data_IF_961476703172
#
_entry.id   IF_961476703172
#
_cell.length_a   1.000
_cell.length_b   1.000
_cell.length_c   1.000
_cell.angle_alpha   90.00
_cell.angle_beta   90.00
_cell.angle_gamma   90.00
#
_symmetry.space_group_name_H-M   'P 1'
#
loop_
_entity.id
_entity.type
_entity.pdbx_description
1 polymer ?
#
# COMPACT_ATOMS: atom_id res chain seq x y z
N UNK A 1 8.64 20.54 7.38
CA UNK A 1 7.11 20.98 8.12
C UNK A 1 7.27 22.39 7.71
N UNK A 2 5.64 22.55 7.10
CA UNK A 2 5.50 24.13 6.81
C UNK A 2 4.79 25.18 8.27
N UNK A 3 5.23 26.21 8.19
CA UNK A 3 4.19 26.79 9.13
C UNK A 3 3.33 27.98 8.74
N UNK A 4 1.93 28.02 8.92
CA UNK A 4 1.28 28.64 8.46
C UNK A 4 0.93 29.75 9.58
N UNK A 5 1.58 31.10 8.94
CA UNK A 5 0.87 32.34 9.52
C UNK A 5 -0.18 32.46 9.32
N UNK A 6 -0.84 32.58 10.80
CA UNK A 6 -1.88 34.31 11.02
C UNK A 6 -1.62 35.57 11.28
N UNK A 7 -0.41 35.84 10.93
CA UNK A 7 -0.07 37.39 11.15
C UNK A 7 0.84 37.44 10.14
N UNK A 8 0.86 38.64 9.64
CA UNK A 8 2.09 38.78 8.67
C UNK A 8 3.27 39.29 8.86
N UNK A 9 3.39 39.83 10.08
CA UNK A 9 4.68 40.74 10.87
C UNK A 9 5.90 40.02 10.47
N UNK A 10 6.89 40.29 9.47
CA UNK A 10 7.87 40.23 9.19
C UNK A 10 9.15 39.83 10.37
N UNK A 11 8.68 40.05 11.62
CA UNK A 11 9.34 40.37 12.82
C UNK A 11 9.53 38.97 13.49
N UNK A 12 8.63 38.11 12.78
CA UNK A 12 8.41 36.49 14.05
C UNK A 12 10.02 35.96 13.12
N UNK A 13 10.79 35.13 13.81
CA UNK A 13 11.27 33.84 14.05
C UNK A 13 10.97 32.50 14.08
N UNK A 14 11.64 31.24 13.62
CA UNK A 14 11.04 30.55 14.28
C UNK A 14 12.22 29.32 14.24
N UNK A 15 11.93 28.88 15.56
CA UNK A 15 13.24 27.99 16.19
C UNK A 15 12.47 26.44 16.05
N UNK A 16 13.22 25.06 16.00
CA UNK A 16 13.20 24.46 15.73
C UNK A 16 14.30 23.08 16.51
N UNK A 17 14.58 22.18 16.91
CA UNK A 17 14.54 21.09 17.87
C UNK A 17 14.50 20.05 17.89
N UNK A 18 15.12 18.82 17.92
CA UNK A 18 14.50 17.31 17.97
C UNK A 18 13.70 17.53 19.28
N UNK A 19 12.76 16.46 19.58
CA UNK A 19 11.97 16.83 20.84
C UNK A 19 12.55 16.10 21.81
N UNK A 20 13.83 15.02 21.48
CA UNK A 20 14.11 14.26 23.11
C UNK A 20 15.61 14.80 22.86
N UNK A 21 15.83 16.07 22.61
CA UNK A 21 16.93 16.94 22.73
C UNK A 21 16.40 18.39 23.55
N UNK A 22 17.66 18.74 24.97
CA UNK A 22 17.45 19.83 25.36
C UNK A 22 18.24 20.59 24.91
N UNK A 23 19.15 20.65 23.76
CA UNK A 23 19.63 21.76 23.74
C UNK A 23 18.89 23.08 22.93
N UNK A 24 19.89 23.67 22.54
CA UNK A 24 19.32 24.70 21.57
C UNK A 24 18.35 24.55 20.62
N UNK A 25 17.47 25.90 20.31
CA UNK A 25 16.89 25.66 19.13
C UNK A 25 17.20 26.22 18.10
N UNK A 26 17.68 25.85 17.07
CA UNK A 26 17.76 26.10 15.52
C UNK A 26 17.02 27.21 15.74
N UNK A 27 17.16 28.19 14.78
CA UNK A 27 16.55 29.29 14.67
C UNK A 27 16.69 29.53 13.16
N UNK A 28 15.44 29.80 12.18
CA UNK A 28 15.83 29.74 10.91
C UNK A 28 14.89 31.10 10.33
N UNK A 29 15.20 31.91 9.17
CA UNK A 29 14.31 32.61 8.43
C UNK A 29 13.26 32.15 7.52
N UNK A 30 11.94 32.72 7.74
CA UNK A 30 11.13 32.24 7.09
C UNK A 30 10.35 31.16 7.12
N UNK A 31 9.35 29.97 6.62
CA UNK A 31 7.98 29.57 6.89
C UNK A 31 8.23 28.00 7.29
N UNK A 32 9.82 27.75 6.53
CA UNK A 32 9.47 26.21 5.99
C UNK A 32 11.04 25.50 6.79
N UNK A 33 10.75 24.59 7.47
CA UNK A 33 11.91 23.91 7.84
C UNK A 33 12.22 22.59 7.01
N UNK A 34 13.97 22.65 6.82
CA UNK A 34 14.26 21.65 5.79
C UNK A 34 15.19 20.76 6.62
N UNK A 35 15.64 19.71 6.41
CA UNK A 35 16.46 19.00 5.94
C UNK A 35 16.22 17.96 7.52
N UNK A 36 15.18 17.78 7.50
CA UNK A 36 14.17 17.02 8.80
C UNK A 36 14.72 15.28 8.66
N UNK A 37 14.75 14.98 9.48
CA UNK A 37 14.88 13.17 9.29
C UNK A 37 13.36 13.13 9.33
N UNK A 38 13.37 11.46 8.86
CA UNK A 38 11.47 11.43 8.45
C UNK A 38 11.60 10.25 10.20
N UNK A 39 10.24 10.19 10.34
CA UNK A 39 9.67 9.52 11.50
C UNK A 39 10.27 10.30 12.62
N UNK A 40 10.92 11.38 13.00
CA UNK A 40 11.09 11.63 13.87
C UNK A 40 10.12 13.16 14.48
N UNK A 41 10.11 13.34 15.86
CA UNK A 41 9.76 13.61 16.92
C UNK A 41 10.63 15.27 16.79
N UNK A 42 10.07 16.65 16.79
CA UNK A 42 10.58 17.99 16.97
C UNK A 42 9.99 18.98 17.55
N UNK A 43 10.31 19.94 18.22
CA UNK A 43 9.98 20.80 18.76
C UNK A 43 10.30 22.57 17.79
N UNK A 44 9.05 22.79 17.88
CA UNK A 44 8.65 23.88 17.04
C UNK A 44 8.29 25.66 17.85
N UNK A 45 9.04 26.13 17.79
CA UNK A 45 8.56 27.84 18.74
C UNK A 45 8.78 28.70 17.89
N UNK A 46 7.97 29.80 18.60
CA UNK A 46 8.35 31.31 17.80
C UNK A 46 8.75 32.02 18.62
N UNK A 47 9.69 33.24 18.07
CA UNK A 47 9.55 34.40 19.04
C UNK A 47 10.06 36.11 18.07
N UNK A 48 9.94 36.97 18.89
CA UNK A 48 10.12 38.29 18.08
C UNK A 48 11.47 38.01 17.78
N UNK A 49 12.23 38.66 16.67
CA UNK A 49 13.68 38.84 15.97
C UNK A 49 14.16 40.06 17.11
N UNK A 50 15.10 39.53 17.74
CA UNK A 50 16.28 40.76 17.50
C UNK A 50 16.15 42.14 16.96
N UNK A 51 16.42 43.28 17.37
CA UNK A 51 16.52 44.17 16.31
C UNK A 51 17.67 44.72 16.92
N UNK A 52 17.71 46.11 15.91
CA UNK A 52 19.51 47.02 16.54
C UNK A 52 19.33 47.03 18.16
N UNK A 53 18.00 47.65 18.56
CA UNK A 53 17.92 48.38 19.51
C UNK A 53 17.34 47.55 20.60
N UNK A 54 16.58 46.12 20.34
CA UNK A 54 16.15 45.26 21.39
C UNK A 54 16.55 43.92 21.03
N UNK A 55 16.30 43.15 22.39
CA UNK A 55 16.85 41.89 22.72
C UNK A 55 15.79 41.23 21.37
N UNK A 56 15.83 39.75 21.24
CA UNK A 56 14.56 38.99 20.99
C UNK A 56 13.46 38.88 22.29
N UNK A 57 12.60 38.57 21.84
CA UNK A 57 11.45 38.38 22.94
C UNK A 57 11.91 36.98 23.66
N UNK A 58 11.05 36.52 24.61
CA UNK A 58 11.12 35.33 25.21
C UNK A 58 10.13 34.41 24.14
N UNK A 59 10.82 33.00 23.80
CA UNK A 59 9.82 32.08 22.96
C UNK A 59 8.61 31.51 23.48
N UNK A 60 8.00 31.07 23.00
CA UNK A 60 6.48 30.88 22.96
C UNK A 60 6.79 29.23 23.50
N UNK A 61 5.54 28.66 24.11
CA UNK A 61 5.37 26.94 24.37
C UNK A 61 6.03 26.30 23.18
N UNK A 62 6.57 25.78 23.18
CA UNK A 62 6.99 24.57 22.04
C UNK A 62 6.00 23.89 21.41
N UNK A 63 5.64 23.77 20.47
CA UNK A 63 4.55 22.68 20.23
C UNK A 63 5.36 21.64 19.78
N UNK A 64 4.71 20.01 20.19
CA UNK A 64 5.76 19.23 19.25
C UNK A 64 4.96 18.79 18.07
N UNK A 65 5.94 18.55 17.19
CA UNK A 65 5.33 18.02 15.59
C UNK A 65 6.38 16.78 15.74
N UNK A 66 5.77 16.10 14.36
CA UNK A 66 6.54 14.83 13.82
C UNK A 66 6.64 14.92 13.09
N UNK A 67 7.95 14.50 11.74
CA UNK A 67 7.99 14.53 10.64
C UNK A 67 7.36 12.95 10.02
N UNK A 68 6.59 12.70 9.16
CA UNK A 68 5.90 11.42 8.36
C UNK A 68 7.42 11.17 7.69
N UNK A 69 7.38 9.61 7.82
CA UNK A 69 8.07 8.60 7.07
C UNK A 69 7.64 8.31 5.45
N UNK A 70 8.93 7.88 4.78
CA UNK A 70 8.19 7.63 3.41
C UNK A 70 8.35 5.71 3.08
N UNK A 71 7.87 5.21 2.08
CA UNK A 71 8.01 3.76 2.07
C UNK A 71 8.01 3.66 0.55
N UNK A 72 8.76 2.68 0.37
CA UNK A 72 9.97 2.85 -0.99
C UNK A 72 9.43 1.13 -1.12
N UNK A 73 9.35 0.39 -2.53
CA UNK A 73 9.93 -0.97 -2.75
C UNK A 73 11.39 -1.53 -3.36
N UNK A 74 12.09 -1.95 -2.50
CA UNK A 74 14.07 -2.03 -2.87
C UNK A 74 14.13 -3.37 -3.17
N UNK A 75 15.25 -3.73 -3.91
CA UNK A 75 15.60 -4.60 -4.37
C UNK A 75 15.95 -4.84 -5.68
N UNK A 76 16.89 -6.18 -6.04
CA UNK A 76 17.65 -5.74 -7.56
C UNK A 76 16.58 -5.49 -8.59
N UNK A 77 16.28 -4.31 -9.21
CA UNK A 77 15.64 -4.36 -10.63
C UNK A 77 13.88 -3.62 -10.36
N UNK A 78 13.44 -3.97 -11.16
CA UNK A 78 11.75 -3.81 -11.44
C UNK A 78 11.59 -4.75 -10.16
N UNK A 79 10.26 -4.29 -9.36
CA UNK A 79 9.70 -5.55 -8.26
C UNK A 79 9.00 -6.53 -9.27
N UNK A 80 9.64 -7.63 -8.50
CA UNK A 80 8.57 -8.69 -9.20
C UNK A 80 7.86 -8.98 -7.68
N UNK A 81 6.55 -9.59 -7.78
CA UNK A 81 5.30 -10.09 -7.40
C UNK A 81 5.29 -12.12 -7.84
N UNK A 82 4.66 -12.11 -6.08
CA UNK A 82 3.90 -13.54 -6.21
C UNK A 82 2.98 -13.43 -5.70
N UNK A 83 1.83 -13.67 -6.99
CA UNK A 83 0.46 -13.17 -7.34
C UNK A 83 -0.41 -14.42 -7.97
N UNK A 84 -0.54 -15.87 -7.43
CA UNK A 84 -1.06 -16.36 -8.09
C UNK A 84 -2.15 -17.46 -7.58
N UNK A 85 -3.15 -16.90 -8.15
CA UNK A 85 -4.45 -17.59 -8.83
C UNK A 85 -5.16 -18.84 -10.06
N UNK A 86 -6.42 -19.41 -9.89
CA UNK A 86 -7.01 -20.18 -10.55
C UNK A 86 -7.83 -19.14 -10.97
N UNK A 87 -7.92 -19.98 -12.33
CA UNK A 87 -9.61 -19.34 -12.91
C UNK A 87 -10.31 -19.15 -12.44
N UNK A 88 -11.49 -18.35 -12.09
CA UNK A 88 -12.94 -18.41 -11.29
C UNK A 88 -12.57 -18.38 -9.96
N UNK A 89 -11.56 -17.49 -9.22
CA UNK A 89 -11.17 -17.06 -8.28
C UNK A 89 -11.28 -15.90 -8.11
N UNK A 90 -11.76 -14.93 -6.76
CA UNK A 90 -11.77 -13.92 -6.87
C UNK A 90 -10.74 -12.99 -6.70
N UNK A 91 -9.76 -11.86 -7.15
CA UNK A 91 -8.61 -11.27 -6.33
C UNK A 91 -8.83 -10.93 -5.64
N UNK A 92 -9.50 -11.01 -4.10
CA UNK A 92 -9.56 -10.88 -2.87
C UNK A 92 -8.77 -12.28 -2.17
N UNK A 93 -9.11 -12.66 -2.62
CA UNK A 93 -8.70 -14.54 -2.82
C UNK A 93 -7.29 -14.99 -3.04
N UNK A 94 -7.05 -14.07 -4.08
CA UNK A 94 -5.96 -14.41 -4.58
C UNK A 94 -4.37 -13.76 -3.64
N UNK A 95 -3.72 -14.28 -2.86
CA UNK A 95 -2.52 -13.85 -2.33
C UNK A 95 -1.42 -13.06 -2.80
N UNK A 96 -1.30 -11.46 -2.67
CA UNK A 96 -0.18 -11.02 -3.11
C UNK A 96 1.03 -10.66 -2.51
N UNK A 97 2.24 -10.99 -2.47
CA UNK A 97 3.45 -10.29 -2.20
C UNK A 97 4.46 -10.10 -2.78
N UNK A 98 5.46 -9.59 -2.33
CA UNK A 98 6.70 -9.34 -2.92
C UNK A 98 7.65 -10.76 -3.50
N UNK A 99 8.21 -10.94 -4.47
CA UNK A 99 9.16 -12.29 -4.29
C UNK A 99 10.63 -11.78 -3.63
N UNK A 100 10.65 -12.67 -3.36
CA UNK A 100 11.96 -13.10 -2.36
C UNK A 100 13.17 -12.29 -2.81
N UNK A 101 13.85 -11.47 -2.29
CA UNK A 101 14.98 -10.75 -2.47
C UNK A 101 14.64 -9.13 -2.76
N UNK A 102 13.27 -8.47 -2.74
CA UNK A 102 12.70 -7.51 -2.11
C UNK A 102 11.75 -6.91 -1.28
N UNK A 103 11.75 -6.03 -0.30
CA UNK A 103 11.09 -5.59 0.29
C UNK A 103 10.87 -3.81 0.58
N UNK A 104 9.89 -3.79 1.51
CA UNK A 104 9.47 -2.16 1.69
C UNK A 104 10.34 -1.65 2.73
N UNK A 105 10.99 -0.83 2.39
CA UNK A 105 11.75 -0.06 3.42
C UNK A 105 11.48 1.93 3.87
N UNK A 106 11.89 2.09 5.09
CA UNK A 106 11.30 3.54 4.99
C UNK A 106 12.25 4.24 4.22
N UNK A 107 12.05 5.99 4.72
CA UNK A 107 13.11 7.00 4.96
C UNK A 107 14.47 6.96 5.57
N UNK A 108 14.41 5.98 6.49
CA UNK A 108 16.27 5.77 7.35
C UNK A 108 16.51 4.35 6.78
N UNK A 109 16.30 3.66 5.26
CA UNK A 109 16.79 2.33 5.04
C UNK A 109 16.33 1.36 5.81
N UNK A 110 15.36 1.52 6.59
CA UNK A 110 14.93 0.13 7.38
C UNK A 110 14.13 -0.60 7.05
N UNK A 111 14.05 -1.85 6.99
CA UNK A 111 12.97 -2.99 6.59
C UNK A 111 11.50 -2.42 7.19
N UNK A 112 10.50 -2.47 6.27
CA UNK A 112 9.38 -2.07 6.99
C UNK A 112 8.19 -3.24 7.11
N UNK A 113 7.94 -3.95 7.96
CA UNK A 113 7.31 -5.19 8.06
C UNK A 113 5.54 -4.77 8.02
N UNK A 114 4.91 -5.48 6.94
CA UNK A 114 3.53 -5.08 6.87
C UNK A 114 2.91 -6.09 5.50
N UNK A 115 1.35 -6.39 5.39
CA UNK A 115 0.80 -6.88 4.06
C UNK A 115 0.20 -6.15 3.43
N UNK A 116 0.54 -6.74 1.99
CA UNK A 116 -0.13 -6.29 0.69
C UNK A 116 -1.54 -6.65 0.41
N UNK A 117 -2.40 -6.18 -0.48
CA UNK A 117 -3.60 -6.22 -0.58
C UNK A 117 -4.26 -5.67 -1.97
N UNK A 118 -5.03 -6.43 -2.34
CA UNK A 118 -5.74 -5.89 -4.05
C UNK A 118 -6.59 -4.38 -3.39
N UNK A 119 -6.72 -3.27 -3.62
CA UNK A 119 -7.58 -2.48 -4.15
C UNK A 119 -8.69 -2.61 -4.74
N UNK A 120 -9.39 -1.66 -4.42
CA UNK A 120 -11.30 -1.60 -5.42
C UNK A 120 -10.62 -1.32 -6.72
N UNK A 121 -11.22 -1.65 -7.12
CA UNK A 121 -11.16 -1.26 -8.85
C UNK A 121 -12.87 -0.65 -9.12
N UNK A 122 -12.46 0.49 -9.85
CA UNK A 122 -14.03 1.62 -10.32
C UNK A 122 -15.28 1.46 -9.46
N UNK A 123 -15.27 1.63 -8.14
CA UNK A 123 -16.22 0.90 -7.38
C UNK A 123 -16.60 -0.73 -6.54
N UNK A 124 -15.75 -1.12 -7.73
CA UNK A 124 -16.24 -3.12 -7.03
C UNK A 124 -15.04 -3.12 -6.40
N UNK A 125 -15.21 -3.65 -5.09
CA UNK A 125 -14.76 -4.60 -3.96
C UNK A 125 -13.52 -5.93 -4.97
N UNK A 126 -12.60 -5.75 -4.10
CA UNK A 126 -11.58 -6.94 -4.78
C UNK A 126 -12.24 -8.55 -5.22
N UNK A 127 -13.18 -8.66 -4.36
CA UNK A 127 -13.84 -9.76 -4.23
C UNK A 127 -15.13 -9.98 -5.21
N UNK A 128 -15.57 -8.86 -5.92
CA UNK A 128 -15.89 -8.53 -7.47
C UNK A 128 -15.41 -8.52 -8.42
N UNK A 129 -14.51 -8.87 -8.50
CA UNK A 129 -13.50 -9.12 -9.63
C UNK A 129 -12.70 -10.62 -9.75
N UNK A 130 -13.22 -11.20 -10.84
CA UNK A 130 -12.36 -12.55 -11.46
C UNK A 130 -11.46 -12.02 -12.93
N UNK A 131 -9.92 -12.15 -12.08
CA UNK A 131 -8.63 -12.25 -13.59
C UNK A 131 -9.18 -13.45 -14.39
N UNK A 132 -8.64 -12.66 -15.37
CA UNK A 132 -8.82 -13.90 -16.34
C UNK A 132 -7.15 -14.36 -16.78
N UNK A 133 -7.24 -16.07 -17.19
CA UNK A 133 -6.10 -16.79 -17.82
C UNK A 133 -5.04 -16.19 -18.49
N UNK A 134 -5.84 -15.07 -19.44
CA UNK A 134 -4.84 -14.99 -20.46
C UNK A 134 -4.75 -13.36 -20.00
N UNK A 135 -5.12 -12.83 -18.79
CA UNK A 135 -5.23 -11.35 -18.98
C UNK A 135 -4.09 -10.65 -18.66
N UNK A 136 -3.53 -9.75 -19.14
CA UNK A 136 -2.49 -8.57 -19.28
C UNK A 136 -2.76 -7.57 -17.75
N UNK A 137 -3.88 -7.58 -17.63
CA UNK A 137 -4.46 -6.64 -16.84
C UNK A 137 -3.97 -6.39 -15.69
N UNK A 138 -3.65 -5.42 -15.04
CA UNK A 138 -2.73 -5.12 -13.69
C UNK A 138 -3.87 -4.59 -12.66
N UNK A 139 -3.76 -4.73 -11.42
CA UNK A 139 -4.51 -4.31 -10.35
C UNK A 139 -3.40 -3.69 -9.64
N UNK A 140 -4.14 -2.47 -9.14
CA UNK A 140 -3.53 -1.97 -7.73
C UNK A 140 -3.51 -2.56 -6.35
N UNK A 141 -2.03 -3.24 -5.74
CA UNK A 141 -1.97 -3.24 -4.36
C UNK A 141 -1.66 -2.06 -3.83
N UNK A 142 -1.77 -2.35 -2.47
CA UNK A 142 -1.81 -1.54 -1.24
C UNK A 142 -0.86 -2.03 0.14
N UNK A 143 0.16 -1.28 0.08
CA UNK A 143 0.83 -1.78 1.49
C UNK A 143 0.41 -1.46 2.41
N UNK A 144 0.44 -1.88 3.59
CA UNK A 144 -0.42 -1.69 5.08
C UNK A 144 1.08 -1.94 6.25
N UNK A 145 1.42 -1.38 6.53
CA UNK A 145 2.27 -1.17 7.67
C UNK A 145 1.48 -2.32 8.96
N UNK A 146 2.38 -3.07 9.48
CA UNK A 146 2.19 -3.65 10.85
C UNK A 146 2.24 -2.38 11.91
N UNK A 147 3.25 -1.82 12.02
CA UNK A 147 3.25 -0.75 13.17
C UNK A 147 2.50 0.17 12.70
N UNK A 148 1.38 0.50 13.19
CA UNK A 148 0.42 1.72 13.48
C UNK A 148 0.75 3.16 13.79
N UNK A 149 2.01 2.87 14.89
CA UNK A 149 2.53 3.95 15.39
C UNK A 149 3.06 5.27 14.65
N UNK A 150 4.19 4.84 13.75
CA UNK A 150 4.51 5.11 12.67
C UNK A 150 3.53 5.85 11.93
N UNK A 151 3.71 7.40 11.26
CA UNK A 151 3.09 8.10 10.46
C UNK A 151 3.80 7.85 9.25
N UNK A 152 3.43 7.35 8.06
CA UNK A 152 3.91 7.80 6.54
C UNK A 152 3.19 8.92 5.65
N UNK A 153 3.94 9.15 4.67
CA UNK A 153 3.57 10.25 3.74
C UNK A 153 2.66 9.64 2.67
N UNK A 154 1.63 9.69 2.54
CA UNK A 154 0.91 8.85 1.73
C UNK A 154 0.41 7.45 1.64
N UNK A 155 -0.01 6.87 0.49
CA UNK A 155 -0.33 5.20 0.68
C UNK A 155 0.93 4.76 -0.74
N UNK A 156 1.37 3.57 0.07
CA UNK A 156 2.40 2.93 -0.66
C UNK A 156 1.71 1.99 -1.39
N UNK A 157 1.42 2.28 -3.03
CA UNK A 157 0.85 1.50 -4.25
C UNK A 157 1.72 0.66 -5.06
N UNK A 158 1.08 -0.44 -5.55
CA UNK A 158 1.61 -0.63 -6.91
C UNK A 158 0.82 -1.25 -7.78
N UNK A 159 1.28 -1.52 -9.16
CA UNK A 159 0.44 -2.23 -10.09
C UNK A 159 0.94 -3.83 -10.41
N UNK A 160 0.21 -4.84 -10.07
CA UNK A 160 0.34 -6.36 -10.31
C UNK A 160 -0.24 -6.54 -11.04
N UNK A 161 0.12 -7.55 -12.31
CA UNK A 161 -0.67 -8.42 -12.97
C UNK A 161 -0.64 -10.15 -12.66
N UNK A 162 -1.74 -10.46 -11.74
CA UNK A 162 -1.68 -11.70 -11.30
C UNK A 162 -1.72 -12.88 -12.39
N UNK A 163 -1.05 -13.75 -12.07
CA UNK A 163 -0.68 -15.39 -12.76
C UNK A 163 -1.59 -15.88 -12.39
N UNK A 164 -2.75 -16.29 -13.58
CA UNK A 164 -3.89 -17.18 -13.30
C UNK A 164 -3.80 -18.23 -14.07
N UNK A 165 -3.81 -19.70 -13.49
CA UNK A 165 -3.66 -21.24 -14.01
C UNK A 165 -4.93 -21.09 -14.74
N UNK A 166 -5.13 -22.11 -15.36
CA UNK A 166 -6.89 -22.74 -16.09
C UNK A 166 -7.28 -23.43 -15.30
N UNK A 167 -8.36 -23.62 -14.98
CA UNK A 167 -9.06 -24.44 -14.31
C UNK A 167 -9.49 -25.66 -14.97
N UNK A 168 -9.28 -26.94 -14.24
CA UNK A 168 -9.15 -28.18 -15.03
C UNK A 168 -10.33 -28.93 -14.54
N UNK A 169 -11.04 -29.01 -15.56
CA UNK A 169 -12.72 -29.51 -15.50
C UNK A 169 -12.59 -31.08 -15.44
N UNK A 170 -13.37 -31.94 -14.33
CA UNK A 170 -13.80 -33.18 -14.38
C UNK A 170 -15.03 -33.43 -14.96
N UNK A 171 -14.55 -34.03 -15.87
CA UNK A 171 -16.16 -34.44 -17.32
C UNK A 171 -16.33 -36.18 -16.61
N UNK A 172 -17.53 -36.21 -15.88
CA UNK A 172 -17.79 -38.02 -15.22
C UNK A 172 -18.89 -37.88 -16.81
N UNK A 173 -18.92 -38.54 -17.64
CA UNK A 173 -20.15 -39.30 -18.61
C UNK A 173 -20.88 -41.11 -18.42
N UNK A 174 -22.09 -41.06 -17.72
CA UNK A 174 -22.35 -42.23 -17.76
C UNK A 174 -23.25 -42.61 -18.88
N UNK A 175 -23.20 -43.42 -19.74
CA UNK A 175 -24.06 -44.16 -20.42
C UNK A 175 -25.32 -44.89 -20.30
N UNK A 176 -26.44 -44.87 -20.82
CA UNK A 176 -26.95 -46.40 -20.50
C UNK A 176 -26.97 -47.65 -20.94
N UNK A 177 -27.20 -48.81 -20.76
CA UNK A 177 -26.87 -50.39 -21.09
C UNK A 177 -27.65 -50.33 -22.37
N UNK A 178 -27.04 -50.56 -23.19
CA UNK A 178 -28.33 -50.98 -24.50
C UNK A 178 -28.11 -51.86 -25.06
N UNK A 179 -29.49 -52.59 -25.23
CA UNK A 179 -29.08 -54.12 -26.29
C UNK A 179 -29.16 -53.57 -27.52
N UNK A 180 -28.31 -54.77 -28.66
CA UNK A 180 -28.00 -54.08 -29.42
C UNK A 180 -29.26 -54.39 -30.23
N UNK A 181 -29.05 -52.92 -31.33
CA UNK A 181 -30.17 -52.62 -32.13
C UNK A 181 -29.88 -52.03 -33.72
N UNK A 182 -28.26 -52.93 -33.87
CA UNK A 182 -27.90 -52.48 -34.97
C UNK A 182 -27.41 -51.33 -35.34
N UNK A 183 -27.58 -50.15 -34.24
CA UNK A 183 -27.14 -49.22 -34.09
C UNK A 183 -25.88 -48.35 -33.55
N UNK A 184 -24.84 -47.97 -33.85
CA UNK A 184 -23.93 -47.11 -33.29
C UNK A 184 -24.32 -45.84 -32.48
N UNK A 185 -25.26 -45.73 -31.91
CA UNK A 185 -25.70 -44.59 -30.93
C UNK A 185 -26.18 -45.15 -29.27
N UNK A 186 -25.65 -44.26 -28.58
CA UNK A 186 -25.75 -44.45 -27.31
C UNK A 186 -26.57 -43.36 -26.42
N UNK A 187 -27.46 -43.53 -25.15
CA UNK A 187 -28.23 -42.74 -24.76
C UNK A 187 -27.16 -42.44 -23.58
N UNK A 188 -27.13 -41.12 -23.15
CA UNK A 188 -26.28 -40.42 -22.58
C UNK A 188 -27.21 -40.18 -21.14
N UNK A 189 -26.75 -40.87 -19.77
CA UNK A 189 -27.56 -40.40 -18.39
C UNK A 189 -27.81 -39.09 -18.32
N UNK A 190 -28.55 -38.44 -18.51
CA UNK A 190 -28.82 -37.19 -17.40
C UNK A 190 -29.29 -37.09 -16.37
N UNK A 191 -29.00 -36.25 -15.62
CA UNK A 191 -28.15 -34.90 -16.32
C UNK A 191 -26.58 -34.97 -16.29
N UNK A 192 -26.14 -34.44 -17.48
CA UNK A 192 -24.31 -34.23 -17.32
C UNK A 192 -24.54 -33.50 -16.42
N UNK A 193 -23.33 -33.94 -15.42
CA UNK A 193 -22.59 -33.18 -13.93
C UNK A 193 -21.10 -32.83 -14.73
N UNK A 194 -21.27 -31.54 -14.91
CA UNK A 194 -20.18 -30.61 -14.92
C UNK A 194 -19.56 -30.01 -13.61
N UNK A 195 -19.04 -30.50 -12.59
CA UNK A 195 -18.51 -29.74 -11.52
C UNK A 195 -17.45 -28.26 -11.74
N UNK A 196 -17.76 -27.73 -11.64
CA UNK A 196 -16.91 -26.60 -12.52
C UNK A 196 -16.08 -25.80 -11.11
N UNK A 197 -16.06 -26.24 -10.11
CA UNK A 197 -15.77 -25.97 -9.09
C UNK A 197 -15.57 -24.39 -8.41
N UNK A 198 -16.11 -23.88 -9.38
CA UNK A 198 -16.48 -22.45 -9.37
C UNK A 198 -18.36 -22.19 -8.50
N UNK A 199 -18.04 -21.97 -7.86
CA UNK A 199 -19.39 -20.95 -7.26
C UNK A 199 -19.89 -19.80 -8.01
N UNK A 200 -20.74 -20.13 -8.73
CA UNK A 200 -21.53 -19.23 -8.87
C UNK A 200 -22.54 -18.59 -7.92
N UNK A 201 -22.13 -17.89 -6.82
CA UNK A 201 -23.11 -16.96 -6.12
C UNK A 201 -23.88 -15.75 -6.92
#
# INVERSE_FOLDING_TARGET
ITIHRTNPENDIEYGYRDADSDGAFTWIVGTKIQGLYPARGYQVTSRIKAKENAFASERTQPLNVSTKDTLRIVGNGTPKWDAKGTYGVSLAQIPVSLASGYGVYNGANQLVAGTWSWEPENSSPASGIYPNVKGNKAYTVKFTPTDSSVSYDGTLTASVVPEISKYTLQLSVAVEDKTYDGTKTATVQQPLMIDTGVNTA
#
